data_IF_229807880218
#
_entry.id   IF_229807880218
#
_cell.length_a   1.000
_cell.length_b   1.000
_cell.length_c   1.000
_cell.angle_alpha   90.00
_cell.angle_beta   90.00
_cell.angle_gamma   90.00
#
_symmetry.space_group_name_H-M   'P 1'
#
loop_
_entity.id
_entity.type
_entity.pdbx_description
1 polymer ?
#
# COMPACT_ATOMS: atom_id res chain seq x y z
N UNK A 1 -16.41 10.13 -0.19
CA UNK A 1 -16.34 10.88 -1.76
C UNK A 1 -15.13 10.04 -2.42
N UNK A 2 -15.58 10.37 -3.86
CA UNK A 2 -14.96 9.48 -5.16
C UNK A 2 -13.60 10.07 -4.80
N UNK A 3 -12.63 8.83 -5.67
CA UNK A 3 -11.64 9.23 -5.39
C UNK A 3 -11.37 10.35 -6.77
N UNK A 4 -10.14 11.11 -6.58
CA UNK A 4 -9.89 12.18 -7.46
C UNK A 4 -7.84 11.50 -7.74
N UNK A 5 -7.33 12.42 -9.00
CA UNK A 5 -6.13 11.91 -9.33
C UNK A 5 -4.95 11.63 -8.68
N UNK A 6 -5.47 13.05 -7.42
CA UNK A 6 -4.27 13.12 -6.49
C UNK A 6 -4.39 11.90 -5.69
N UNK A 7 -5.06 10.86 -5.48
CA UNK A 7 -5.11 9.95 -4.52
C UNK A 7 -4.60 8.63 -4.97
N UNK A 8 -4.56 8.76 -6.30
CA UNK A 8 -3.49 7.73 -6.97
C UNK A 8 -1.39 7.49 -6.79
N UNK A 9 -1.69 9.00 -6.45
CA UNK A 9 -0.25 9.21 -6.20
C UNK A 9 -0.27 9.41 -4.98
N UNK A 10 -1.61 9.21 -4.15
CA UNK A 10 -1.20 9.07 -2.75
C UNK A 10 -1.32 8.20 -2.12
N UNK A 11 -1.77 6.91 -2.74
CA UNK A 11 -2.18 5.57 -2.72
C UNK A 11 -0.64 5.35 -3.51
N UNK A 12 0.26 5.53 -4.14
CA UNK A 12 1.30 5.24 -4.10
C UNK A 12 2.11 5.39 -3.70
N UNK A 13 2.78 6.85 -2.80
CA UNK A 13 3.08 7.10 -1.89
C UNK A 13 3.03 6.21 -0.63
N UNK A 14 1.67 5.79 -0.25
CA UNK A 14 1.39 5.15 0.89
C UNK A 14 2.22 3.54 0.83
N UNK A 15 2.05 3.06 -0.29
CA UNK A 15 2.96 1.69 -0.46
C UNK A 15 3.97 2.03 -0.20
N UNK A 16 5.01 3.16 -0.66
CA UNK A 16 6.12 3.33 -0.07
C UNK A 16 6.64 3.54 1.10
N UNK A 17 5.21 3.81 2.32
CA UNK A 17 5.59 4.16 3.31
C UNK A 17 5.65 2.88 4.22
N UNK A 18 4.36 1.96 3.78
CA UNK A 18 4.23 0.74 4.02
C UNK A 18 5.72 -0.02 4.22
N UNK A 19 6.35 0.09 2.79
CA UNK A 19 7.77 -0.87 2.66
C UNK A 19 8.50 -0.36 3.62
N UNK A 20 9.00 0.56 3.89
CA UNK A 20 9.52 1.20 4.97
C UNK A 20 9.41 0.75 6.66
N UNK A 21 7.80 1.08 7.09
CA UNK A 21 7.28 0.49 7.90
C UNK A 21 7.33 -1.17 8.54
N UNK A 22 7.59 -1.65 7.15
CA UNK A 22 7.93 -3.11 7.09
C UNK A 22 9.25 -3.44 7.04
N UNK A 23 10.45 -2.28 7.50
CA UNK A 23 11.90 -2.42 6.87
C UNK A 23 11.96 -3.26 5.81
N UNK A 24 11.49 -2.85 4.49
CA UNK A 24 11.87 -3.96 3.38
C UNK A 24 13.04 -2.98 2.71
N UNK A 25 14.30 -4.01 2.67
CA UNK A 25 15.47 -3.53 1.22
C UNK A 25 15.02 -3.01 0.06
N UNK A 26 15.87 -2.69 -0.48
CA UNK A 26 16.03 -1.96 -2.11
C UNK A 26 14.88 -3.34 -3.11
N UNK A 27 15.38 -4.52 -2.56
CA UNK A 27 14.29 -5.35 -3.35
C UNK A 27 13.15 -5.49 -3.14
N UNK A 28 12.27 -5.63 -1.65
CA UNK A 28 11.31 -5.69 -1.64
C UNK A 28 10.59 -4.69 -1.70
N UNK A 29 11.03 -3.38 -1.68
CA UNK A 29 10.64 -2.31 -1.55
C UNK A 29 10.62 -1.90 -3.12
N UNK A 30 11.07 -1.98 -4.16
CA UNK A 30 10.95 -1.86 -5.79
C UNK A 30 10.12 -3.14 -5.99
N UNK A 31 10.00 -4.26 -5.39
CA UNK A 31 8.70 -5.02 -6.00
C UNK A 31 6.73 -5.14 -4.99
N UNK A 32 7.39 -4.07 -3.93
CA UNK A 32 6.03 -3.24 -3.41
C UNK A 32 5.51 -2.42 -4.33
N UNK A 33 5.89 -1.75 -4.98
CA UNK A 33 6.29 0.02 -5.77
C UNK A 33 5.83 -1.01 -7.18
N UNK A 34 6.71 -1.75 -8.19
CA UNK A 34 5.73 -2.33 -9.00
C UNK A 34 4.58 -2.71 -9.10
N UNK A 35 4.30 -3.62 -7.90
CA UNK A 35 3.14 -4.14 -8.40
C UNK A 35 1.82 -3.46 -7.87
N UNK A 36 2.36 -2.52 -7.02
CA UNK A 36 1.21 -1.25 -6.56
C UNK A 36 0.73 -0.48 -7.90
N UNK A 37 2.08 -0.05 -8.39
CA UNK A 37 1.58 0.43 -9.70
C UNK A 37 0.74 0.26 -10.90
N UNK A 38 1.39 -1.35 -10.97
CA UNK A 38 0.05 -2.20 -12.03
C UNK A 38 -1.03 -1.98 -11.59
N UNK A 39 -1.31 -2.11 -9.78
CA UNK A 39 -2.54 -2.07 -9.31
C UNK A 39 -3.20 -0.80 -9.76
N UNK A 40 -2.92 0.10 -9.46
CA UNK A 40 -2.93 1.66 -9.29
C UNK A 40 -3.65 2.04 -10.31
N UNK A 41 -2.50 1.58 -12.01
CA UNK A 41 -3.26 1.81 -12.81
C UNK A 41 -4.75 1.03 -13.40
N UNK A 42 -5.23 -0.23 -12.69
CA UNK A 42 -6.73 -0.52 -13.13
C UNK A 42 -7.74 -0.13 -12.05
N UNK A 43 -7.56 1.14 -11.10
CA UNK A 43 -8.54 1.53 -9.96
C UNK A 43 -9.73 2.17 -10.81
N UNK A 44 -11.03 1.74 -10.47
CA UNK A 44 -11.74 3.05 -10.83
C UNK A 44 -11.86 4.12 -9.79
N UNK A 45 -11.84 5.05 -10.19
CA UNK A 45 -12.38 6.86 -10.04
C UNK A 45 -13.73 6.55 -9.11
N UNK A 46 -14.46 5.20 -9.65
CA UNK A 46 -15.85 5.79 -8.42
C UNK A 46 -15.84 4.63 -7.23
N UNK A 47 -14.26 3.88 -6.89
CA UNK A 47 -13.94 4.08 -5.56
C UNK A 47 -13.64 5.50 -4.68
N UNK A 48 -14.20 4.95 -3.29
CA UNK A 48 -13.69 5.77 -2.24
C UNK A 48 -12.22 5.78 -2.21
N UNK A 49 -11.00 6.33 -2.04
CA UNK A 49 -9.89 5.84 -1.53
C UNK A 49 -9.25 5.53 -0.02
N UNK A 50 -10.32 5.06 0.81
CA UNK A 50 -10.04 3.70 1.55
C UNK A 50 -10.73 2.50 0.91
N UNK A 51 -11.79 2.53 0.28
CA UNK A 51 -11.64 1.02 -0.66
C UNK A 51 -10.61 0.77 -1.67
N UNK A 52 -9.94 1.91 -2.04
CA UNK A 52 -8.76 2.04 -3.01
C UNK A 52 -7.87 1.47 -2.47
N UNK A 53 -7.44 1.80 -1.32
CA UNK A 53 -6.37 1.55 -0.58
C UNK A 53 -6.75 0.03 0.40
N UNK A 54 -7.72 -0.02 0.72
CA UNK A 54 -7.99 -1.79 1.52
C UNK A 54 -7.42 -2.99 -0.02
N UNK A 55 -7.86 -2.51 -1.04
CA UNK A 55 -7.15 -2.92 -1.84
C UNK A 55 -5.65 -3.26 -1.60
N UNK A 56 -5.11 -2.39 -1.79
CA UNK A 56 -3.14 -2.19 -2.07
C UNK A 56 -2.36 -2.63 -0.75
N UNK A 57 -2.77 -2.74 0.48
CA UNK A 57 -2.38 -3.22 1.52
C UNK A 57 -1.71 -4.24 1.81
N UNK A 58 -2.94 -4.95 1.53
CA UNK A 58 -2.52 -6.70 1.48
C UNK A 58 -1.86 -7.41 0.54
N UNK A 59 -1.78 -6.53 -0.82
CA UNK A 59 -1.31 -7.25 -1.70
C UNK A 59 0.62 -7.00 -1.86
N UNK A 60 0.50 -5.73 -1.26
CA UNK A 60 1.97 -5.17 -0.58
C UNK A 60 2.35 -6.34 0.99
N UNK A 61 1.41 -6.78 0.99
CA UNK A 61 2.03 -6.63 2.53
C UNK A 61 2.29 -8.28 2.59
N UNK A 62 1.52 -9.09 1.46
CA UNK A 62 1.60 -10.37 0.62
C UNK A 62 3.33 -10.84 0.05
N UNK A 63 3.68 -9.75 -0.22
CA UNK A 63 5.31 -9.73 -1.02
C UNK A 63 6.45 -9.90 0.21
N UNK A 64 6.08 -9.56 1.30
CA UNK A 64 6.60 -10.22 2.89
C UNK A 64 6.28 -11.85 3.52
N UNK A 65 5.39 -12.02 2.81
CA UNK A 65 4.77 -13.27 3.58
C UNK A 65 4.43 -12.82 5.08
N UNK A 66 4.12 -11.43 4.94
CA UNK A 66 3.72 -11.00 6.54
C UNK A 66 2.24 -10.92 6.59
N UNK A 67 1.24 -11.64 7.71
CA UNK A 67 -0.31 -11.76 7.69
C UNK A 67 -0.60 -9.88 8.06
N UNK A 68 -0.04 -9.61 8.60
CA UNK A 68 -0.43 -8.13 9.19
C UNK A 68 1.03 -7.34 9.30
N UNK A 69 1.03 -6.02 8.19
CA UNK A 69 2.29 -5.69 8.05
C UNK A 69 2.55 -4.16 9.26
N UNK A 70 1.18 -3.85 9.70
CA UNK A 70 1.12 -3.12 11.06
C UNK A 70 1.32 -3.33 11.84
N UNK A 71 1.44 -4.61 12.25
CA UNK A 71 1.69 -5.66 13.83
C UNK A 71 2.75 -4.76 14.87
N UNK A 72 3.46 -4.77 14.63
CA UNK A 72 4.64 -4.09 15.32
C UNK A 72 4.32 -2.57 15.89
N UNK A 73 3.70 -2.07 14.83
CA UNK A 73 3.31 -0.48 14.93
C UNK A 73 2.13 -0.84 15.99
N UNK A 74 1.20 -1.30 15.85
CA UNK A 74 -0.12 -1.70 16.74
C UNK A 74 0.70 -1.51 18.12
N UNK A 75 1.53 -2.61 18.27
CA UNK A 75 1.58 -2.81 19.61
C UNK A 75 3.21 -1.62 19.99
N UNK A 76 3.33 -0.89 19.10
CA UNK A 76 4.34 0.10 19.80
C UNK A 76 3.78 1.00 19.99
N UNK A 77 2.13 1.26 19.75
CA UNK A 77 1.10 2.46 19.99
C UNK A 77 0.57 2.62 21.49
N UNK A 78 0.72 1.78 22.01
CA UNK A 78 0.11 1.42 23.79
C UNK A 78 0.84 2.06 24.51
#
# INVERSE_FOLDING_TARGET
MWMKPDCLACLYNQMLRLSKAMHCDDACATQIMEESAARIARLRMEQTPPEAAAILYPEAAAVRGVEDPYAEMKALST
#
